data_IF_820945354852
#
_entry.id   IF_820945354852
#
_cell.length_a   1.000
_cell.length_b   1.000
_cell.length_c   1.000
_cell.angle_alpha   90.00
_cell.angle_beta   90.00
_cell.angle_gamma   90.00
#
_symmetry.space_group_name_H-M   'P 1'
#
loop_
_entity.id
_entity.type
_entity.pdbx_description
1 polymer ?
#
# COMPACT_ATOMS: atom_id res chain seq x y z
N UNK A 1 -4.84 -11.27 8.55
CA UNK A 1 -3.61 -11.08 8.04
C UNK A 1 -3.80 -11.69 5.96
N UNK A 2 -3.11 -10.75 5.26
CA UNK A 2 -2.72 -11.48 4.16
C UNK A 2 -0.79 -11.46 4.09
N UNK A 3 -0.95 -12.35 3.90
CA UNK A 3 1.26 -12.72 3.85
C UNK A 3 1.30 -13.73 2.89
N UNK A 4 2.11 -13.54 1.79
CA UNK A 4 3.13 -14.04 1.21
C UNK A 4 4.43 -15.14 1.62
N UNK A 5 5.39 -14.68 2.38
CA UNK A 5 6.08 -15.69 3.04
C UNK A 5 5.90 -16.20 4.07
N UNK A 6 5.83 -17.62 3.52
CA UNK A 6 5.23 -18.60 4.96
C UNK A 6 5.91 -18.21 6.39
N UNK A 7 7.06 -18.59 6.24
CA UNK A 7 7.93 -18.22 7.61
C UNK A 7 7.15 -17.05 8.67
N UNK A 8 7.29 -15.95 7.86
CA UNK A 8 6.35 -14.72 8.58
C UNK A 8 5.41 -14.70 8.62
N UNK A 9 4.54 -16.07 8.47
CA UNK A 9 3.34 -16.28 8.15
C UNK A 9 2.79 -17.14 9.34
N UNK A 10 4.09 -18.15 9.58
CA UNK A 10 4.29 -18.96 11.08
C UNK A 10 4.10 -18.45 12.20
N UNK A 11 5.25 -17.72 12.38
CA UNK A 11 5.82 -16.39 13.58
C UNK A 11 4.47 -15.90 13.80
N UNK A 12 3.54 -15.15 12.81
CA UNK A 12 2.15 -14.19 13.55
C UNK A 12 1.03 -15.36 13.89
N UNK A 13 1.45 -16.02 13.06
CA UNK A 13 0.05 -17.05 13.69
C UNK A 13 0.63 -17.79 14.84
N UNK A 14 1.81 -18.17 15.34
CA UNK A 14 2.19 -18.51 16.26
C UNK A 14 1.84 -17.46 18.05
N UNK A 15 2.43 -16.10 17.14
CA UNK A 15 1.97 -15.39 18.68
C UNK A 15 0.67 -15.06 18.99
N UNK A 16 -0.28 -14.79 17.22
CA UNK A 16 -2.13 -14.89 17.50
C UNK A 16 -2.37 -15.90 18.81
N UNK A 17 -1.67 -17.09 18.73
CA UNK A 17 -2.15 -18.30 19.65
C UNK A 17 -1.85 -18.32 20.65
N UNK A 18 -0.31 -17.93 21.13
CA UNK A 18 0.39 -17.46 22.39
C UNK A 18 -0.63 -16.77 23.20
N UNK A 19 -1.02 -15.47 22.89
CA UNK A 19 -1.38 -14.58 23.02
C UNK A 19 -3.18 -14.36 22.59
N UNK A 20 -4.17 -15.67 22.47
CA UNK A 20 -5.31 -16.12 22.41
C UNK A 20 -6.23 -15.55 21.82
N UNK A 21 -5.63 -14.98 20.65
CA UNK A 21 -6.09 -14.26 19.79
C UNK A 21 -7.61 -14.96 19.07
N UNK A 22 -8.64 -14.74 18.58
CA UNK A 22 -9.38 -14.96 18.01
C UNK A 22 -10.07 -14.57 17.25
N UNK A 23 -10.12 -13.23 16.89
CA UNK A 23 -10.21 -12.35 15.81
C UNK A 23 -9.40 -12.19 14.67
N UNK A 24 -8.12 -13.11 14.58
CA UNK A 24 -7.33 -13.00 13.67
C UNK A 24 -7.03 -13.95 12.29
N UNK A 25 -7.35 -13.81 11.19
CA UNK A 25 -7.28 -14.82 10.08
C UNK A 25 -6.20 -14.61 9.44
N UNK A 26 -5.81 -15.95 8.78
CA UNK A 26 -4.42 -15.57 7.57
C UNK A 26 -4.64 -16.02 6.81
N UNK A 27 -4.13 -15.50 5.35
CA UNK A 27 -4.55 -15.99 3.95
C UNK A 27 -3.13 -16.22 3.69
N UNK A 28 -3.24 -17.47 3.19
CA UNK A 28 -1.49 -17.54 2.40
C UNK A 28 -1.36 -16.50 0.73
N UNK A 29 -1.19 -15.53 0.86
CA UNK A 29 -1.75 -14.93 -0.70
C UNK A 29 -0.81 -13.72 -0.91
N UNK A 30 -0.88 -13.29 -2.22
CA UNK A 30 -0.30 -12.14 -2.43
C UNK A 30 -1.22 -10.96 -2.78
N UNK A 31 -1.04 -9.72 -2.14
CA UNK A 31 -1.77 -8.82 -2.20
C UNK A 31 -2.78 -8.33 -3.66
N UNK A 32 -1.95 -8.80 -4.71
CA UNK A 32 -2.75 -9.01 -5.84
C UNK A 32 -3.77 -9.44 -6.08
N UNK A 33 -4.02 -10.36 -5.10
CA UNK A 33 -5.37 -11.36 -5.09
C UNK A 33 -6.48 -10.87 -4.15
N UNK A 34 -6.22 -9.62 -3.37
CA UNK A 34 -7.49 -9.55 -2.92
C UNK A 34 -8.60 -9.30 -3.14
N UNK A 35 -9.10 -8.76 -4.11
CA UNK A 35 -10.48 -8.90 -5.20
C UNK A 35 -10.98 -9.95 -5.17
N UNK A 36 -9.63 -11.14 -4.81
CA UNK A 36 -10.73 -12.50 -5.09
C UNK A 36 -10.82 -13.03 -3.58
N UNK A 37 -10.51 -12.69 -2.97
CA UNK A 37 -10.91 -13.18 -1.26
C UNK A 37 -11.86 -12.01 -0.86
N UNK A 38 -12.20 -10.87 -0.81
CA UNK A 38 -12.78 -10.04 -0.29
C UNK A 38 -13.77 -9.33 -1.42
N UNK A 39 -15.01 -9.36 -0.94
CA UNK A 39 -15.91 -8.51 -1.72
C UNK A 39 -15.97 -6.82 -2.09
N UNK A 40 -16.77 -6.36 -2.93
CA UNK A 40 -16.69 -4.97 -2.90
C UNK A 40 -16.97 -4.17 -1.38
N UNK A 41 -16.24 -3.61 -0.60
CA UNK A 41 -16.41 -2.40 0.27
C UNK A 41 -16.39 -3.46 1.52
N UNK A 42 -15.86 -4.73 1.37
CA UNK A 42 -15.54 -5.60 3.04
C UNK A 42 -14.52 -4.88 3.65
N UNK A 43 -13.60 -4.74 3.49
CA UNK A 43 -12.32 -4.00 4.33
C UNK A 43 -12.96 -2.76 4.82
N UNK A 44 -12.55 -2.16 5.92
CA UNK A 44 -12.88 -1.10 6.53
C UNK A 44 -11.41 -0.40 6.12
N UNK A 45 -10.56 -0.98 6.33
CA UNK A 45 -8.85 -0.35 6.60
C UNK A 45 -8.27 -1.52 6.15
N UNK A 46 -7.33 -1.16 5.36
CA UNK A 46 -5.70 -2.00 5.08
C UNK A 46 -4.95 -1.13 5.80
N UNK A 47 -3.33 -1.84 6.65
CA UNK A 47 -2.55 -1.95 7.50
C UNK A 47 -1.44 -1.92 6.44
N UNK A 48 -0.61 -1.54 5.61
CA UNK A 48 0.58 -1.55 5.14
C UNK A 48 1.50 -1.20 6.05
N UNK A 49 2.46 -2.29 6.67
CA UNK A 49 3.56 -1.90 7.84
C UNK A 49 5.12 -2.15 7.03
N UNK A 50 5.63 -1.37 6.55
CA UNK A 50 7.30 -1.82 7.00
C UNK A 50 7.20 -2.85 5.47
N UNK A 51 6.50 -2.52 4.25
CA UNK A 51 6.93 -3.55 2.78
C UNK A 51 8.77 -3.11 2.11
N UNK A 52 8.58 -4.46 1.58
CA UNK A 52 9.62 -4.19 0.55
C UNK A 52 9.72 -2.73 -0.33
N UNK A 53 10.63 -1.92 -0.49
CA UNK A 53 10.89 -0.63 -0.97
C UNK A 53 11.19 -0.85 -2.23
N UNK A 54 11.76 -1.99 -2.50
CA UNK A 54 12.17 -2.31 -4.12
C UNK A 54 12.99 -0.88 -5.11
N UNK A 55 14.42 -0.04 -4.13
CA UNK A 55 14.40 0.70 -4.40
C UNK A 55 14.73 1.31 -5.96
N UNK A 56 14.87 0.03 -6.69
CA UNK A 56 15.16 0.09 -8.24
C UNK A 56 13.84 0.90 -9.03
N UNK A 57 13.75 1.75 -9.98
CA UNK A 57 12.89 2.54 -10.63
C UNK A 57 11.79 1.54 -11.28
N UNK A 58 12.91 0.41 -12.22
CA UNK A 58 12.00 -1.00 -13.01
C UNK A 58 11.27 -1.71 -11.67
N UNK A 59 11.53 -1.96 -11.01
CA UNK A 59 10.78 -2.62 -9.74
C UNK A 59 9.59 -1.87 -9.26
N UNK A 60 9.24 -0.38 -9.40
CA UNK A 60 8.38 0.16 -8.96
C UNK A 60 7.15 -0.32 -9.06
N UNK A 61 6.38 -1.28 -9.37
CA UNK A 61 5.16 -1.52 -9.93
C UNK A 61 5.41 -2.97 -8.90
N UNK A 62 6.04 -3.23 -8.09
CA UNK A 62 6.35 -4.43 -7.02
C UNK A 62 6.15 -3.85 -5.62
N UNK A 63 6.04 -2.66 -5.56
CA UNK A 63 5.91 -1.77 -4.38
C UNK A 63 4.03 -1.94 -4.16
N UNK A 64 4.01 -2.23 -2.92
CA UNK A 64 2.80 -2.56 -2.34
C UNK A 64 1.65 -0.91 -2.40
N UNK A 65 2.48 0.08 -2.32
CA UNK A 65 1.95 1.34 -2.61
C UNK A 65 1.51 1.75 -4.21
N UNK A 66 2.78 1.33 -4.95
CA UNK A 66 2.02 1.80 -6.53
C UNK A 66 0.48 1.81 -6.95
N UNK A 67 0.22 2.44 -7.99
CA UNK A 67 -1.27 2.82 -8.48
C UNK A 67 -1.87 1.47 -8.56
N UNK A 68 -1.03 0.51 -9.55
CA UNK A 68 -1.68 -1.04 -9.42
C UNK A 68 -2.49 -1.68 -8.85
N UNK A 69 -1.29 -1.74 -7.44
CA UNK A 69 -1.78 -2.17 -5.80
C UNK A 69 -3.11 -1.31 -5.73
N UNK A 70 -3.35 0.22 -5.32
CA UNK A 70 -3.94 0.94 -5.14
C UNK A 70 -5.62 0.80 -5.90
N UNK A 71 -5.37 0.33 -6.95
CA UNK A 71 -6.69 0.42 -7.84
C UNK A 71 -7.25 -1.49 -7.67
N UNK A 72 -6.67 -1.85 -6.93
CA UNK A 72 -6.85 -3.21 -5.75
C UNK A 72 -7.80 -3.00 -5.13
N UNK A 73 -6.88 -2.13 -4.56
CA UNK A 73 -7.28 -1.94 -2.73
C UNK A 73 -8.81 -1.12 -2.91
N UNK A 74 -9.04 -0.55 -3.63
CA UNK A 74 -10.21 0.33 -4.07
C UNK A 74 -11.31 -0.55 -4.29
N UNK A 75 -11.26 -1.65 -4.59
CA UNK A 75 -12.47 -2.56 -5.19
C UNK A 75 -13.21 -2.96 -3.47
N UNK A 76 -12.05 -3.20 -3.09
CA UNK A 76 -11.92 -3.66 -1.50
C UNK A 76 -12.82 -3.26 -0.08
N UNK A 77 -11.79 -1.66 -0.36
CA UNK A 77 -12.74 -0.86 0.47
C UNK A 77 -13.92 0.06 0.40
N UNK A 78 -14.40 0.50 1.00
CA UNK A 78 -15.42 1.02 1.10
C UNK A 78 -14.87 2.71 0.82
N UNK A 79 -16.11 3.53 0.23
CA UNK A 79 -15.50 5.01 0.19
C UNK A 79 -15.52 5.81 1.28
N UNK A 80 -14.64 6.40 1.51
CA UNK A 80 -14.16 6.61 3.05
C UNK A 80 -12.99 5.42 3.38
N UNK A 81 -12.81 4.72 3.11
CA UNK A 81 -12.04 3.99 3.70
C UNK A 81 -10.50 3.99 3.43
N UNK A 82 -9.86 3.20 4.39
CA UNK A 82 -8.53 3.94 4.64
C UNK A 82 -7.41 2.80 4.28
N UNK A 83 -6.51 3.77 3.86
CA UNK A 83 -4.78 2.84 3.84
C UNK A 83 -3.70 3.07 5.18
N UNK A 84 -3.53 2.72 6.19
CA UNK A 84 -2.95 2.92 7.33
C UNK A 84 -1.01 2.84 6.47
N UNK A 85 -0.09 3.45 6.15
CA UNK A 85 1.09 2.95 5.68
C UNK A 85 1.77 3.70 6.41
N UNK A 86 2.72 2.66 7.16
CA UNK A 86 3.99 2.76 8.11
C UNK A 86 5.41 2.28 7.14
N UNK A 87 6.63 3.27 7.01
CA UNK A 87 7.89 3.11 6.84
C UNK A 87 8.48 3.56 7.65
N UNK A 88 10.41 2.67 7.35
CA UNK A 88 10.99 3.55 7.86
C UNK A 88 12.23 3.88 6.61
N UNK A 89 11.40 3.32 5.71
CA UNK A 89 11.88 3.95 4.05
C UNK A 89 12.05 5.07 3.54
N UNK A 90 12.58 6.57 3.64
CA UNK A 90 11.87 7.60 3.13
C UNK A 90 11.45 7.83 1.43
N UNK A 91 12.93 7.25 0.63
CA UNK A 91 12.73 6.90 -0.87
C UNK A 91 10.96 6.43 -1.10
N UNK A 92 10.60 5.49 -0.29
CA UNK A 92 9.28 4.67 -0.48
C UNK A 92 7.78 5.22 -0.03
N UNK A 93 8.38 5.87 1.63
CA UNK A 93 7.40 7.55 1.81
C UNK A 93 6.77 8.25 0.98
N UNK A 94 8.01 8.67 0.34
CA UNK A 94 8.04 9.95 -0.98
C UNK A 94 7.45 9.34 -2.19
N UNK A 95 8.25 8.40 -2.53
CA UNK A 95 6.93 7.50 -3.53
C UNK A 95 5.47 7.53 -3.43
N UNK A 96 5.03 7.15 -2.21
CA UNK A 96 3.99 6.44 -1.86
C UNK A 96 3.16 7.41 -1.97
N UNK A 97 3.64 9.02 -1.24
CA UNK A 97 2.81 9.96 -1.20
C UNK A 97 2.29 10.63 -2.52
N UNK A 98 3.30 10.54 -3.27
CA UNK A 98 2.89 11.01 -4.88
C UNK A 98 2.48 10.03 -5.39
N UNK A 99 2.24 8.61 -4.95
CA UNK A 99 1.24 8.01 -5.83
C UNK A 99 -0.15 7.63 -5.51
N UNK A 100 -0.45 8.11 -4.08
CA UNK A 100 -1.49 8.16 -3.70
C UNK A 100 -3.32 8.13 -4.40
N UNK A 101 -2.61 9.86 -4.65
CA UNK A 101 -3.83 10.90 -5.69
C UNK A 101 -3.88 9.80 -6.93
N UNK A 102 -2.87 9.22 -7.40
CA UNK A 102 -2.99 9.01 -8.77
C UNK A 102 -4.17 7.81 -8.48
N UNK A 103 -3.96 6.82 -7.50
CA UNK A 103 -4.55 5.84 -6.93
C UNK A 103 -6.42 5.94 -6.07
N UNK A 104 -6.04 7.49 -6.59
CA UNK A 104 -7.36 7.92 -5.88
C UNK A 104 -7.76 7.70 -4.62
N UNK A 105 -6.32 8.03 -3.91
CA UNK A 105 -6.35 8.05 -2.40
C UNK A 105 -5.84 9.70 -1.73
N UNK A 106 -6.38 9.82 -0.99
CA UNK A 106 -5.81 11.48 -0.58
C UNK A 106 -4.90 10.89 0.72
N UNK A 107 -3.87 11.62 1.10
CA UNK A 107 -2.78 11.06 2.02
C UNK A 107 -3.65 12.41 2.95
N UNK A 108 -3.76 11.86 4.14
CA UNK A 108 -3.57 12.41 5.19
C UNK A 108 -2.68 12.40 6.72
N UNK A 109 -2.82 13.19 7.29
CA UNK A 109 -1.69 12.42 8.67
C UNK A 109 -0.39 12.39 8.10
N UNK A 110 0.16 13.08 7.62
CA UNK A 110 1.19 12.71 6.89
C UNK A 110 2.63 13.24 8.06
N UNK A 111 3.68 12.30 8.15
CA UNK A 111 4.19 12.60 9.10
C UNK A 111 5.95 12.17 8.82
N UNK A 112 6.84 12.62 9.14
CA UNK A 112 8.58 12.24 8.44
C UNK A 112 9.08 11.29 10.19
N UNK A 113 8.30 11.45 11.24
CA UNK A 113 8.52 11.00 12.17
C UNK A 113 7.44 10.88 13.00
N UNK A 114 6.94 9.49 13.30
CA UNK A 114 5.56 9.33 13.70
C UNK A 114 5.53 9.34 15.35
N UNK A 115 6.86 8.96 15.57
CA UNK A 115 7.82 9.01 17.54
C UNK A 115 8.50 10.09 17.87
N UNK A 116 8.41 11.92 17.20
CA UNK A 116 8.79 12.86 17.51
C UNK A 116 8.56 13.02 18.69
N UNK A 117 7.33 13.02 19.00
CA UNK A 117 6.91 13.44 20.23
C UNK A 117 6.46 12.92 21.14
N UNK A 118 6.66 11.52 21.26
CA UNK A 118 6.58 10.22 22.24
C UNK A 118 5.89 8.76 21.42
N UNK A 119 5.79 8.17 21.96
CA UNK A 119 5.09 6.88 21.29
C UNK A 119 3.58 6.58 20.03
N UNK A 120 3.20 6.59 19.50
CA UNK A 120 1.68 6.93 18.76
C UNK A 120 1.52 5.58 18.62
N UNK A 121 0.57 5.25 18.57
CA UNK A 121 -0.93 4.25 18.61
C UNK A 121 0.75 2.38 18.85
N UNK A 122 -0.24 1.57 18.61
CA UNK A 122 0.53 0.44 18.51
C UNK A 122 1.87 0.10 17.36
N UNK A 123 2.87 -0.16 18.53
CA UNK A 123 3.90 -0.54 17.71
C UNK A 123 4.33 -1.66 17.16
N UNK A 124 4.73 -2.18 16.11
CA UNK A 124 5.34 -3.58 15.94
C UNK A 124 6.79 -3.91 16.75
N UNK A 125 6.97 -4.67 16.35
CA UNK A 125 8.05 -5.12 16.77
C UNK A 125 9.24 -4.27 15.68
N UNK A 126 8.72 -4.39 14.92
CA UNK A 126 10.31 -3.86 14.17
C UNK A 126 9.81 -3.01 13.90
N UNK A 127 8.92 -1.80 14.44
CA UNK A 127 9.18 -0.41 14.50
C UNK A 127 10.02 -0.21 15.68
N UNK A 128 9.71 -0.59 16.70
CA UNK A 128 10.24 -0.44 18.02
C UNK A 128 11.64 -0.82 17.87
N UNK A 129 11.92 -1.96 17.07
CA UNK A 129 13.32 -2.03 16.35
C UNK A 129 14.00 -0.78 15.98
N UNK A 130 13.47 0.00 15.12
CA UNK A 130 13.84 0.95 14.41
C UNK A 130 13.65 2.09 14.97
N UNK A 131 12.34 2.29 16.25
CA UNK A 131 13.05 3.35 17.13
C UNK A 131 13.55 3.43 18.27
N UNK A 132 13.96 2.47 18.67
CA UNK A 132 15.65 2.61 19.31
C UNK A 132 16.24 2.40 18.75
N UNK A 133 16.32 2.31 17.43
CA UNK A 133 18.15 2.51 16.59
C UNK A 133 18.07 4.28 16.11
N UNK A 134 16.97 5.10 16.59
CA UNK A 134 16.72 6.52 16.52
C UNK A 134 16.40 6.55 15.19
N UNK A 135 16.16 5.37 13.76
CA UNK A 135 15.39 5.92 12.86
C UNK A 135 13.92 6.35 12.92
N UNK A 136 13.40 7.26 12.62
CA UNK A 136 12.48 8.02 12.06
C UNK A 136 11.30 6.76 11.10
N UNK A 137 10.13 6.59 11.77
CA UNK A 137 9.23 6.33 11.21
C UNK A 137 8.50 6.74 10.47
N UNK A 138 8.04 6.96 8.92
CA UNK A 138 7.23 7.72 8.27
C UNK A 138 5.82 7.12 8.20
N UNK A 139 4.72 8.28 7.83
CA UNK A 139 3.59 7.30 8.00
C UNK A 139 2.62 8.63 7.71
N UNK A 140 1.39 7.80 7.16
CA UNK A 140 0.23 8.42 6.46
C UNK A 140 -0.86 7.54 6.28
N UNK A 141 -2.27 8.25 6.67
CA UNK A 141 -3.54 7.58 6.18
C UNK A 141 -3.84 7.95 4.85
N UNK A 142 -4.10 7.10 3.93
CA UNK A 142 -4.61 7.91 2.99
C UNK A 142 -5.80 7.69 2.19
N UNK A 143 -6.72 8.41 2.41
CA UNK A 143 -8.39 8.35 2.10
C UNK A 143 -8.66 8.12 1.03
N UNK A 144 -9.46 6.50 0.74
CA UNK A 144 -10.39 6.82 -0.75
C UNK A 144 -11.72 7.88 -0.85
N UNK A 145 -11.34 8.22 -2.16
CA UNK A 145 -12.13 9.35 -2.80
C UNK A 145 -12.32 8.59 -4.15
N UNK A 146 -12.63 10.12 -5.01
CA UNK A 146 -12.63 9.57 -6.34
C UNK A 146 -10.86 9.45 -6.99
N UNK A 147 -11.68 8.64 -8.25
CA UNK A 147 -9.71 8.61 -9.11
C UNK A 147 -9.82 9.92 -10.07
N UNK A 148 -8.42 10.71 -10.15
CA UNK A 148 -8.37 11.35 -11.12
C UNK A 148 -8.55 11.38 -12.47
N UNK A 149 -9.29 12.10 -13.15
CA UNK A 149 -9.77 12.06 -14.66
C UNK A 149 -8.68 11.26 -14.95
N UNK A 150 -8.59 10.27 -16.07
CA UNK A 150 -7.72 10.00 -16.97
C UNK A 150 -6.87 10.98 -17.91
N UNK A 151 -5.75 11.21 -18.30
CA UNK A 151 -5.65 11.86 -19.30
C UNK A 151 -6.25 10.92 -20.70
N UNK A 152 -7.14 11.90 -21.60
CA UNK A 152 -7.64 11.35 -22.87
C UNK A 152 -6.64 10.86 -23.77
N UNK A 153 -6.38 9.49 -24.24
CA UNK A 153 -5.87 9.34 -25.08
C UNK A 153 -5.49 10.08 -25.95
N UNK A 154 -4.11 10.10 -26.28
CA UNK A 154 -4.08 11.39 -27.28
C UNK A 154 -4.59 10.20 -29.12
N UNK A 155 -5.92 10.97 -29.76
CA UNK A 155 -6.28 10.24 -30.62
C UNK A 155 -4.74 9.49 -31.56
N UNK A 156 -4.92 8.16 -31.96
CA UNK A 156 -3.83 6.62 -32.59
C UNK A 156 -3.85 8.33 -33.71
N UNK A 157 -3.01 8.77 -34.14
CA UNK A 157 -2.81 9.53 -35.31
C UNK A 157 -2.95 8.37 -36.95
N UNK A 158 -3.92 8.90 -37.27
CA UNK A 158 -4.27 8.41 -39.09
C UNK A 158 -2.66 8.21 -39.41
N UNK A 159 -2.60 6.68 -40.17
CA UNK A 159 -1.42 6.52 -40.46
C UNK A 159 -1.78 7.27 -42.03
N UNK A 160 -1.66 7.91 -42.56
CA UNK A 160 -1.67 8.08 -43.46
C UNK A 160 -0.70 7.46 -44.51
N UNK A 161 -1.34 6.56 -45.75
CA UNK A 161 -0.31 5.55 -46.27
C UNK A 161 -0.06 6.47 -47.10
N UNK A 162 1.37 5.92 -47.61
CA UNK A 162 2.15 6.68 -48.79
C UNK A 162 1.27 6.45 -49.95
N UNK A 163 1.25 7.60 -50.76
CA UNK A 163 0.63 7.27 -52.15
C UNK A 163 1.65 6.48 -53.14
N UNK A 164 0.88 5.28 -53.86
CA UNK A 164 2.15 5.04 -54.62
C UNK A 164 2.07 5.91 -56.03
N UNK A 165 3.45 6.55 -56.32
CA UNK A 165 3.36 7.26 -58.02
C UNK A 165 3.76 5.96 -58.65
N UNK A 166 2.73 5.85 -59.99
CA UNK A 166 2.97 5.21 -60.89
C UNK A 166 4.41 5.18 -61.85
#
# INVERSE_FOLDING_TARGET
>A
AVEKVPDAMVVAMERARDQGLKNVFFVDADATGLPDFFAPGEVDRLYINFCDPWPTKRHAKRRLTHRNFLLKYRQVLPDGGEIHFKTDNAGLFAFSVEEFPAGGFQPTQVTDDLHRDGIQGVMTDYEAKFHAMGTPIHRCVAVKGELPPQPEAAPEGEMTEPAQQG
#
